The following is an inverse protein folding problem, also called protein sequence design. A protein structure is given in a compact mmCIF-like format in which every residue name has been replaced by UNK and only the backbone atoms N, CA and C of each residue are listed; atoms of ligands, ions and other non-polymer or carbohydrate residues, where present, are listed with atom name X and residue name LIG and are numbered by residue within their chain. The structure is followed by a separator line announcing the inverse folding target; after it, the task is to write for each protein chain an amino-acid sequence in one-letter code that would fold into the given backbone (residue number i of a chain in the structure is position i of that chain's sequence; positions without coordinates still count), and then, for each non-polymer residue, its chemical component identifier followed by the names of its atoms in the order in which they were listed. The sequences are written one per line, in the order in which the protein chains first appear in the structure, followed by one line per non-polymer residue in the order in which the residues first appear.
data_IF_996833316619
#
_entry.id   IF_996833316619
#
_cell.length_a   1.000
_cell.length_b   1.000
_cell.length_c   1.000
_cell.angle_alpha   90.00
_cell.angle_beta   90.00
_cell.angle_gamma   90.00
#
_symmetry.space_group_name_H-M   'P 1'
#
loop_
_entity.id
_entity.type
_entity.pdbx_description
1 polymer ?
#
# COMPACT_ATOMS: atom_id res chain seq x y z
N UNK A 1 -20.99 -0.68 5.86
CA UNK A 1 -20.05 0.14 5.76
C UNK A 1 -20.26 -0.56 3.80
N UNK A 2 -20.34 0.29 3.77
CA UNK A 2 -20.30 0.14 2.04
C UNK A 2 -18.50 -0.07 1.79
N UNK A 3 -17.54 -0.72 1.24
CA UNK A 3 -16.48 -0.89 0.64
C UNK A 3 -16.39 -0.78 -0.54
N UNK A 4 -15.86 -0.01 -1.20
CA UNK A 4 -15.26 0.50 -2.29
C UNK A 4 -14.04 -1.21 -3.30
N UNK A 5 -14.76 -0.96 -4.42
CA UNK A 5 -13.96 -1.86 -5.17
C UNK A 5 -12.24 -1.76 -5.28
N UNK A 6 -11.83 -0.41 -5.11
CA UNK A 6 -10.50 0.12 -5.46
C UNK A 6 -10.11 0.56 -3.88
N UNK A 7 -8.81 0.04 -3.64
CA UNK A 7 -8.20 0.05 -2.19
C UNK A 7 -6.49 0.67 -2.60
N UNK A 8 -6.14 1.66 -1.73
CA UNK A 8 -4.94 1.59 -1.59
C UNK A 8 -4.49 1.28 -0.19
N UNK A 9 -3.36 0.44 -0.15
CA UNK A 9 -3.04 -0.08 1.19
C UNK A 9 -2.05 0.35 1.33
N UNK A 10 -1.04 1.69 2.14
CA UNK A 10 0.04 2.04 2.74
C UNK A 10 0.36 1.03 3.83
N UNK A 11 1.59 0.48 3.85
CA UNK A 11 2.04 -0.11 4.88
C UNK A 11 3.94 0.14 4.91
N UNK A 12 4.78 0.23 6.36
CA UNK A 12 6.30 0.61 6.48
C UNK A 12 6.22 -0.61 5.72
N UNK A 13 8.12 -0.28 5.48
CA UNK A 13 8.92 -1.37 5.09
C UNK A 13 9.78 -1.38 6.10
N UNK A 14 9.63 -2.33 7.01
CA UNK A 14 10.50 -2.87 8.01
C UNK A 14 11.48 -3.49 7.64
N UNK A 15 11.37 -4.17 6.64
CA UNK A 15 12.91 -4.73 5.59
C UNK A 15 13.68 -3.56 5.29
N UNK A 16 13.37 -2.54 5.01
CA UNK A 16 14.38 -1.70 4.56
C UNK A 16 15.22 -1.79 2.97
N UNK A 17 14.73 -2.71 2.51
CA UNK A 17 14.69 -3.27 1.20
C UNK A 17 14.14 -2.79 -0.01
N UNK A 18 14.76 -2.36 -1.07
CA UNK A 18 13.99 -1.72 -2.47
C UNK A 18 14.40 -0.22 -2.43
N UNK A 19 13.40 0.18 -3.41
CA UNK A 19 12.62 1.38 -3.09
C UNK A 19 12.11 2.21 -2.20
N UNK A 20 12.41 3.15 -1.38
CA UNK A 20 11.80 3.96 -0.17
C UNK A 20 10.42 4.08 -0.14
N UNK A 21 10.09 4.50 -1.60
CA UNK A 21 8.64 4.25 -1.38
C UNK A 21 8.09 3.04 -3.28
N UNK A 22 8.21 2.12 -2.43
CA UNK A 22 7.82 1.00 -3.32
C UNK A 22 6.39 1.03 -3.73
N UNK A 23 5.88 0.43 -5.02
CA UNK A 23 4.43 0.05 -5.37
C UNK A 23 4.40 -1.26 -6.31
N UNK A 24 3.64 -2.05 -6.62
CA UNK A 24 2.99 -2.60 -7.65
C UNK A 24 2.29 -2.68 -8.27
N UNK A 25 2.37 -2.25 -9.64
CA UNK A 25 1.60 -1.84 -11.04
C UNK A 25 0.93 -3.29 -11.45
N UNK A 26 1.12 -4.22 -11.30
CA UNK A 26 0.39 -5.36 -11.87
C UNK A 26 0.47 -6.77 -11.12
N UNK A 27 -0.11 -7.31 -12.13
CA UNK A 27 -0.07 -9.10 -11.23
C UNK A 27 -1.32 -9.34 -9.92
N UNK A 28 -0.91 -9.82 -9.04
CA UNK A 28 -1.85 -10.33 -8.02
C UNK A 28 -1.04 -10.60 -6.84
N UNK A 29 -1.51 -11.04 -5.66
CA UNK A 29 -0.99 -11.24 -4.66
C UNK A 29 -1.71 -12.46 -4.40
N UNK A 30 -1.62 -14.00 -4.01
CA UNK A 30 -1.87 -14.98 -3.14
C UNK A 30 -2.24 -14.91 -1.81
N UNK A 31 -3.15 -15.05 -1.49
CA UNK A 31 -3.83 -15.01 -0.21
C UNK A 31 -4.30 -15.94 0.17
N UNK A 32 -4.79 -16.70 1.62
CA UNK A 32 -5.48 -18.05 1.74
C UNK A 32 -6.79 -17.75 1.42
N UNK A 33 -7.72 -16.89 1.04
CA UNK A 33 -8.69 -16.66 0.35
C UNK A 33 -8.63 -16.78 -1.38
N UNK A 34 -7.93 -16.81 -1.91
CA UNK A 34 -7.60 -16.81 -3.56
C UNK A 34 -6.46 -15.99 -4.38
N UNK A 35 -6.57 -15.77 -5.26
CA UNK A 35 -5.48 -14.44 -5.72
C UNK A 35 -6.61 -12.87 -5.67
N UNK A 36 -5.43 -11.91 -4.97
CA UNK A 36 -5.72 -10.58 -4.99
C UNK A 36 -4.83 -9.86 -5.90
N UNK A 37 -5.59 -9.31 -7.23
CA UNK A 37 -5.70 -8.35 -8.04
C UNK A 37 -4.80 -7.34 -7.76
N UNK A 38 -4.06 -6.75 -8.61
CA UNK A 38 -3.67 -5.26 -7.97
C UNK A 38 -4.39 -4.80 -9.44
N UNK A 39 -4.74 -2.79 -8.80
CA UNK A 39 -5.38 -2.11 -9.62
C UNK A 39 -4.46 -1.64 -10.90
N UNK A 40 -4.34 -1.99 -11.71
CA UNK A 40 -3.15 -1.63 -12.85
C UNK A 40 -3.49 0.24 -13.53
N UNK A 41 -4.72 0.06 -13.49
CA UNK A 41 -4.91 1.78 -13.68
C UNK A 41 -4.77 2.22 -12.52
N UNK A 42 -5.31 2.07 -11.40
CA UNK A 42 -4.50 3.15 -10.40
C UNK A 42 -3.10 3.31 -10.08
N UNK A 43 -2.56 2.09 -10.13
CA UNK A 43 -1.11 2.07 -9.67
C UNK A 43 -0.59 2.94 -10.89
N UNK A 44 -0.83 2.67 -11.70
CA UNK A 44 -0.06 3.40 -13.04
C UNK A 44 -0.32 4.94 -13.19
N UNK A 45 -1.27 4.82 -12.73
CA UNK A 45 -2.00 6.07 -12.39
C UNK A 45 -0.75 7.27 -11.35
N UNK A 46 -0.48 6.62 -10.25
CA UNK A 46 -0.03 7.32 -9.25
C UNK A 46 1.72 7.33 -9.50
N UNK A 47 1.73 6.30 -10.40
CA UNK A 47 3.92 6.27 -11.00
C UNK A 47 3.62 7.01 -11.84
N UNK A 48 2.59 7.73 -12.46
CA UNK A 48 2.67 9.06 -13.23
C UNK A 48 2.95 10.33 -12.78
N UNK A 49 1.65 10.46 -11.52
CA UNK A 49 1.37 11.42 -11.03
C UNK A 49 3.15 11.86 -9.51
N UNK A 50 3.41 10.75 -9.58
CA UNK A 50 4.23 11.11 -8.05
C UNK A 50 5.72 10.18 -8.78
N UNK A 51 6.41 11.16 -9.24
CA UNK A 51 7.83 9.94 -10.15
C UNK A 51 8.26 10.16 -9.06
N UNK A 52 8.49 9.86 -7.88
CA UNK A 52 9.33 9.33 -6.21
C UNK A 52 8.95 7.85 -5.77
N UNK A 53 7.63 7.37 -6.56
CA UNK A 53 7.37 6.43 -6.03
C UNK A 53 7.54 5.30 -7.49
N UNK A 54 8.68 4.68 -7.32
CA UNK A 54 9.21 3.17 -8.24
C UNK A 54 8.28 2.00 -7.76
N UNK A 55 7.97 1.42 -9.27
CA UNK A 55 7.85 -0.16 -9.09
C UNK A 55 8.94 -1.06 -9.19
N UNK A 56 8.56 -1.99 -7.91
CA UNK A 56 9.53 -2.30 -7.00
C UNK A 56 8.90 -3.49 -6.40
N UNK A 57 8.67 -4.58 -6.75
CA UNK A 57 7.87 -5.73 -6.33
C UNK A 57 8.79 -6.20 -5.14
N UNK A 58 10.32 -6.24 -5.39
CA UNK A 58 11.01 -6.91 -4.33
C UNK A 58 10.90 -6.12 -3.01
N UNK A 59 10.93 -4.78 -2.91
CA UNK A 59 10.29 -4.46 -1.52
C UNK A 59 9.12 -4.61 -0.81
N UNK A 60 7.72 -5.66 -1.48
CA UNK A 60 7.27 -6.45 -0.62
C UNK A 60 7.29 -7.88 -0.64
N UNK A 61 8.35 -8.20 -0.83
CA UNK A 61 8.65 -9.72 -1.40
C UNK A 61 8.77 -10.13 0.58
N UNK A 62 8.96 -9.60 1.61
CA UNK A 62 9.72 -10.01 2.87
C UNK A 62 8.68 -8.95 4.03
N UNK A 63 7.84 -7.94 3.59
CA UNK A 63 6.95 -7.13 3.48
C UNK A 63 6.18 -7.81 3.89
N UNK A 64 5.32 -7.57 5.56
CA UNK A 64 4.15 -8.40 5.94
C UNK A 64 2.99 -7.17 6.12
N UNK A 65 3.53 -5.75 6.99
CA UNK A 65 2.20 -4.66 7.26
C UNK A 65 1.11 -4.64 6.02
N UNK A 66 1.37 -4.93 4.92
CA UNK A 66 0.40 -4.97 3.66
C UNK A 66 -0.88 -6.41 3.43
N UNK A 67 0.50 -7.31 4.14
CA UNK A 67 -0.01 -8.75 3.85
C UNK A 67 -1.31 -9.01 4.65
N UNK A 68 -1.06 -8.39 5.85
CA UNK A 68 -2.23 -8.89 7.17
C UNK A 68 -3.51 -8.30 6.45
N UNK A 69 -3.65 -7.31 5.90
CA UNK A 69 -4.61 -6.36 5.92
C UNK A 69 -5.73 -7.09 4.39
N UNK A 70 -4.79 -7.40 3.79
CA UNK A 70 -5.68 -8.30 2.25
C UNK A 70 -6.41 -8.94 2.34
N UNK A 71 -6.55 -10.11 3.17
CA UNK A 71 -7.57 -11.14 3.52
C UNK A 71 -8.98 -10.27 4.16
N UNK A 72 -8.77 -9.27 4.91
CA UNK A 72 -10.09 -9.09 5.55
C UNK A 72 -10.84 -7.93 4.72
N UNK A 73 -9.81 -7.47 3.41
CA UNK A 73 -10.28 -6.41 2.20
C UNK A 73 -11.21 -7.45 1.40
N UNK A 74 -10.06 -8.65 0.92
CA UNK A 74 -11.03 -9.72 -0.21
C UNK A 74 -12.34 -10.67 0.94
N UNK A 75 -12.04 -10.66 2.02
CA UNK A 75 -13.67 -11.64 2.43
C UNK A 75 -14.71 -10.20 2.69
N UNK A 76 -14.57 -8.74 3.04
CA UNK A 76 -15.84 -7.57 2.86
C UNK A 76 -16.10 -7.26 1.53
N UNK A 77 -15.26 -7.48 0.58
CA UNK A 77 -15.61 -7.48 -0.94
C UNK A 77 -14.99 -8.41 -1.58
N UNK A 78 -15.28 -9.33 -2.21
CA UNK A 78 -15.03 -10.38 -3.13
C UNK A 78 -14.48 -9.63 -4.66
N UNK A 79 -14.53 -8.94 -4.93
CA UNK A 79 -14.14 -7.94 -6.46
C UNK A 79 -13.57 -7.20 -6.12
N UNK A 80 -12.75 -6.81 -4.70
CA UNK A 80 -11.99 -5.39 -4.52
C UNK A 80 -10.32 -5.95 -5.45
N UNK A 81 -9.92 -4.86 -5.65
CA UNK A 81 -8.51 -4.79 -6.13
C UNK A 81 -7.82 -3.77 -5.63
N UNK A 82 -6.40 -4.13 -5.37
CA UNK A 82 -6.00 -3.55 -4.78
C UNK A 82 -4.24 -2.29 -5.22
N UNK A 83 -4.25 -1.86 -4.46
CA UNK A 83 -2.43 -1.36 -4.81
C UNK A 83 -1.73 -0.65 -3.50
N UNK A 84 -0.83 -1.75 -3.02
CA UNK A 84 0.20 -2.30 -2.39
C UNK A 84 1.69 -0.71 -2.87
N UNK A 85 1.34 0.09 -1.14
CA UNK A 85 2.70 1.12 -1.21
C UNK A 85 3.66 0.62 0.04
N UNK A 86 4.61 0.18 -0.71
CA UNK A 86 5.85 0.23 0.98
C UNK A 86 6.41 1.06 1.12
N UNK A 87 5.84 1.80 2.45
CA UNK A 87 6.82 3.03 2.59
C UNK A 87 8.07 2.94 3.83
N UNK A 88 9.11 3.53 3.13
CA UNK A 88 10.39 2.99 3.79
C UNK A 88 10.71 4.33 3.97
N UNK A 89 10.43 5.63 4.08
CA UNK A 89 11.06 6.75 4.40
C UNK A 89 10.28 7.69 5.46
N UNK A 90 11.07 8.13 6.46
CA UNK A 90 10.58 8.83 7.75
C UNK A 90 10.23 10.63 7.07
N UNK A 91 10.88 11.01 5.76
CA UNK A 91 10.84 12.20 5.34
C UNK A 91 9.35 12.63 5.01
N UNK A 92 8.72 13.55 6.20
CA UNK A 92 7.51 14.59 6.33
C UNK A 92 7.18 14.85 4.84
N UNK A 93 7.89 15.69 3.93
CA UNK A 93 7.97 16.38 2.84
C UNK A 93 7.53 15.76 1.75
N UNK A 94 8.17 14.53 1.75
CA UNK A 94 8.12 12.80 0.56
C UNK A 94 6.54 12.40 1.14
N UNK A 95 6.16 12.31 2.32
CA UNK A 95 5.05 11.37 2.22
C UNK A 95 3.43 12.67 2.09
N UNK A 96 4.01 13.87 2.27
CA UNK A 96 3.34 14.91 2.23
C UNK A 96 3.29 14.93 0.45
N UNK A 97 3.55 15.07 -0.08
CA UNK A 97 3.43 14.93 -1.94
C UNK A 97 2.86 13.80 -2.34
N UNK A 98 3.15 12.82 -1.08
CA UNK A 98 2.75 10.88 -1.65
C UNK A 98 1.12 11.69 -1.32
N UNK A 99 0.62 11.82 -0.21
CA UNK A 99 -0.70 12.31 -0.23
C UNK A 99 -1.55 13.12 -0.94
N UNK A 100 -0.75 14.06 -1.65
CA UNK A 100 -1.47 15.39 -2.61
C UNK A 100 -1.40 14.18 -3.56
N UNK A 101 -0.59 13.42 -4.39
CA UNK A 101 -0.38 12.96 -5.41
C UNK A 101 -1.58 11.48 -5.53
N UNK A 102 -1.87 10.86 -4.06
CA UNK A 102 -2.41 10.04 -4.11
C UNK A 102 -4.50 10.90 -3.87
N UNK A 103 -4.20 12.07 -3.70
CA UNK A 103 -5.77 12.50 -3.42
C UNK A 103 -5.94 13.30 -5.00
N UNK A 104 -4.98 13.98 -5.90
CA UNK A 104 -5.12 14.02 -7.34
C UNK A 104 -5.35 12.74 -7.91
N UNK A 105 -5.10 12.24 -8.00
CA UNK A 105 -5.00 10.34 -8.87
C UNK A 105 -7.02 10.29 -8.49
N UNK A 106 -7.41 9.81 -7.22
CA UNK A 106 -8.53 9.42 -6.87
C UNK A 106 -9.78 10.36 -7.40
N UNK A 107 -9.60 11.85 -7.23
CA UNK A 107 -9.84 12.96 -7.90
C UNK A 107 -10.11 12.86 -9.43
N UNK A 108 -9.50 13.01 -10.30
CA UNK A 108 -9.32 12.52 -11.72
C UNK A 108 -10.21 11.21 -12.04
N UNK A 109 -10.20 10.14 -10.90
CA UNK A 109 -10.59 8.94 -11.29
C UNK A 109 -11.78 8.82 -11.25
N UNK A 110 -12.26 9.97 -10.71
CA UNK A 110 -13.79 10.50 -10.15
C UNK A 110 -14.36 8.69 -9.50
N UNK A 111 -13.85 8.18 -8.83
CA UNK A 111 -14.49 6.97 -8.13
C UNK A 111 -14.03 6.66 -6.85
N UNK A 112 -15.13 6.70 -5.67
CA UNK A 112 -14.44 5.86 -4.49
C UNK A 112 -13.63 4.84 -4.23
N UNK A 113 -12.22 5.50 -3.96
CA UNK A 113 -11.06 4.55 -3.32
C UNK A 113 -11.46 4.44 -1.62
N UNK A 114 -10.83 3.51 -1.18
CA UNK A 114 -10.41 3.26 0.25
C UNK A 114 -8.86 3.50 0.47
N UNK A 115 -9.02 4.37 1.26
CA UNK A 115 -7.54 4.33 1.95
C UNK A 115 -7.08 3.58 3.04
N UNK A 116 -5.96 2.41 3.04
CA UNK A 116 -5.71 1.40 4.64
C UNK A 116 -4.68 2.00 4.59
N UNK A 117 -3.77 3.12 5.95
CA UNK A 117 -3.18 2.76 6.49
C UNK A 117 -2.28 1.95 7.59
N UNK A 118 -1.87 0.77 7.13
CA UNK A 118 -0.90 0.00 8.21
C UNK A 118 -0.06 0.41 9.36
N UNK A 119 -0.56 0.55 10.19
CA UNK A 119 0.66 1.09 11.63
C UNK A 119 0.15 0.08 12.96
N UNK A 120 1.83 -0.26 13.16
CA UNK A 120 1.49 -0.74 14.96
C UNK A 120 1.02 0.39 15.91
N UNK A 121 0.84 0.15 16.88
CA UNK A 121 0.84 1.15 17.94
C UNK A 121 2.03 0.87 18.91
N UNK A 122 1.90 1.37 20.20
CA UNK A 122 3.29 1.23 21.03
C UNK A 122 4.03 -0.35 21.45
N UNK A 123 5.03 -0.30 21.22
CA UNK A 123 5.78 -1.39 21.65
C UNK A 123 6.51 -0.76 22.88
N UNK A 124 6.09 -1.09 24.12
CA UNK A 124 6.86 -1.27 25.57
C UNK A 124 6.67 -2.20 26.32
N UNK A 125 8.20 -2.89 26.20
CA UNK A 125 8.79 -4.02 27.35
C UNK A 125 9.99 -4.01 27.04
N UNK A 126 10.66 -4.96 28.31
CA UNK A 126 11.69 -5.50 28.00
C UNK A 126 12.68 -6.13 26.90
N UNK A 127 12.34 -6.02 26.10
CA UNK A 127 12.45 -6.80 24.84
C UNK A 127 12.52 -5.83 23.62
N UNK A 128 12.30 -4.93 24.15
CA UNK A 128 12.46 -3.89 22.38
C UNK A 128 13.60 -2.80 22.87
N UNK A 129 14.57 -2.94 23.56
CA UNK A 129 15.88 -2.15 23.46
C UNK A 129 16.36 -2.79 22.71
N UNK A 130 16.70 -2.19 21.57
CA UNK A 130 18.00 -2.10 20.54
C UNK A 130 19.18 -1.69 20.98
N UNK A 131 20.37 -2.85 21.08
CA UNK A 131 21.26 -2.20 21.82
C UNK A 131 22.13 -1.46 20.14
#
# INVERSE_FOLDING_TARGET
MDIPSRCIVLGPNHTGHGHPLAIMTGGSWRTPLGDLSIDQDLAEQLVKMFPAIAEDSAAHRYEHAIEVEVPFLQKLRPDVRFVPIAVGTGQLVILEHLGKAIAQVIHDLGERVLIVASSDMNHQGEGWQSY
#
